data_IF_161237170228
#
_entry.id   IF_161237170228
#
_cell.length_a   1.000
_cell.length_b   1.000
_cell.length_c   1.000
_cell.angle_alpha   90.00
_cell.angle_beta   90.00
_cell.angle_gamma   90.00
#
_symmetry.space_group_name_H-M   'P 1'
#
loop_
_entity.id
_entity.type
_entity.pdbx_description
1 polymer ?
#
# COMPACT_ATOMS: atom_id res chain seq x y z
N UNK A 1 17.79 6.97 19.24
CA UNK A 1 18.22 5.48 18.60
C UNK A 1 17.95 5.10 17.16
N UNK A 2 18.66 4.61 16.69
CA UNK A 2 18.40 4.77 15.42
C UNK A 2 17.81 3.90 14.53
N UNK A 3 16.69 4.16 14.19
CA UNK A 3 15.67 3.03 13.85
C UNK A 3 16.11 2.47 12.87
N UNK A 4 15.35 1.71 12.07
CA UNK A 4 15.79 0.89 11.07
C UNK A 4 15.93 0.98 9.34
N UNK A 5 17.23 1.02 9.06
CA UNK A 5 17.37 1.44 7.60
C UNK A 5 16.75 0.57 6.31
N UNK A 6 15.62 0.87 5.82
CA UNK A 6 14.75 0.28 5.06
C UNK A 6 14.54 0.78 3.59
N UNK A 7 14.89 -0.60 2.87
CA UNK A 7 14.67 -0.39 1.20
C UNK A 7 13.22 -0.56 1.18
N UNK A 8 12.21 0.60 0.16
CA UNK A 8 10.64 0.14 0.42
C UNK A 8 10.47 -0.33 -1.42
N UNK A 9 9.38 -0.73 -1.45
CA UNK A 9 9.56 -0.91 -2.94
C UNK A 9 7.80 -0.59 -2.92
N UNK A 10 6.89 0.10 -3.26
CA UNK A 10 5.78 0.30 -3.81
C UNK A 10 5.85 0.14 -5.15
N UNK A 11 4.28 -0.97 -5.82
CA UNK A 11 3.93 -0.93 -6.82
C UNK A 11 2.68 -1.53 -6.97
N UNK A 12 1.93 -1.72 -6.11
CA UNK A 12 0.59 -1.87 -5.92
C UNK A 12 -0.56 -0.84 -6.73
N UNK A 13 0.14 0.66 -7.30
CA UNK A 13 -0.90 0.95 -7.94
C UNK A 13 -0.52 1.67 -9.54
N UNK A 14 -1.14 2.60 -10.25
CA UNK A 14 -0.50 2.81 -11.20
C UNK A 14 0.80 3.76 -11.41
N UNK A 15 1.18 4.68 -10.13
CA UNK A 15 2.21 5.44 -9.45
C UNK A 15 3.28 4.12 -8.44
N UNK A 16 4.40 3.89 -9.21
CA UNK A 16 5.43 3.26 -8.79
C UNK A 16 6.10 4.35 -7.93
N UNK A 17 7.30 3.61 -7.10
CA UNK A 17 7.80 4.17 -6.12
C UNK A 17 9.05 3.23 -5.26
N UNK A 18 9.76 4.02 -5.15
CA UNK A 18 11.17 2.72 -4.14
C UNK A 18 11.75 4.27 -3.49
N UNK A 19 12.06 3.93 -2.37
CA UNK A 19 12.55 4.49 -1.07
C UNK A 19 13.65 4.00 -0.18
N UNK A 20 14.08 4.51 0.04
CA UNK A 20 14.89 4.63 1.58
C UNK A 20 15.39 5.13 2.62
N UNK A 21 14.74 4.70 3.86
CA UNK A 21 14.32 5.24 4.90
C UNK A 21 14.79 4.94 6.30
N UNK A 22 15.08 5.64 7.46
CA UNK A 22 15.27 5.78 8.70
C UNK A 22 14.32 5.53 9.81
N UNK A 23 14.24 4.69 10.22
CA UNK A 23 12.86 5.18 11.60
C UNK A 23 11.79 4.78 11.21
N UNK A 24 10.64 4.99 11.80
CA UNK A 24 9.74 4.79 12.01
C UNK A 24 8.61 6.25 11.23
N UNK A 25 7.17 6.21 11.73
CA UNK A 25 6.39 7.43 11.53
C UNK A 25 6.55 8.68 11.93
N UNK A 26 6.85 8.30 13.11
CA UNK A 26 7.21 9.27 14.32
C UNK A 26 8.24 10.32 14.00
N UNK A 27 9.56 9.59 13.79
CA UNK A 27 10.47 10.25 13.93
C UNK A 27 11.72 9.90 12.94
N UNK A 28 11.07 9.21 11.92
CA UNK A 28 11.89 8.61 10.79
C UNK A 28 12.20 9.84 9.37
N UNK A 29 12.80 9.10 8.89
CA UNK A 29 13.62 10.01 7.63
C UNK A 29 13.43 9.72 6.14
N UNK A 30 13.27 10.26 4.96
CA UNK A 30 12.73 9.65 4.04
C UNK A 30 14.58 10.27 3.47
N UNK A 31 15.49 9.32 3.51
CA UNK A 31 16.95 9.57 2.76
C UNK A 31 17.19 9.86 1.17
N UNK A 32 16.10 8.86 0.09
CA UNK A 32 15.58 9.14 -0.92
C UNK A 32 14.39 8.41 -1.61
N UNK A 33 13.93 9.14 -2.44
CA UNK A 33 12.87 8.23 -2.58
C UNK A 33 12.50 8.92 -4.30
N UNK A 34 11.98 7.33 -5.20
CA UNK A 34 12.30 8.09 -6.63
C UNK A 34 10.40 7.66 -6.86
N UNK A 35 9.53 8.41 -7.44
CA UNK A 35 8.69 8.23 -7.92
C UNK A 35 8.80 8.09 -9.23
N UNK A 36 7.62 7.23 -10.01
CA UNK A 36 7.23 6.91 -11.54
C UNK A 36 5.70 7.11 -11.91
N UNK A 37 5.39 8.23 -12.43
CA UNK A 37 3.66 8.16 -13.12
C UNK A 37 3.76 7.33 -14.04
N UNK A 38 2.18 6.69 -14.02
CA UNK A 38 2.07 5.82 -14.50
C UNK A 38 1.75 5.58 -16.76
N UNK A 39 2.35 6.67 -17.06
CA UNK A 39 2.17 6.57 -18.49
C UNK A 39 3.89 6.14 -19.28
N UNK A 40 4.70 5.63 -17.73
CA UNK A 40 5.79 5.37 -18.60
C UNK A 40 6.72 4.03 -17.90
N UNK A 41 5.78 3.56 -16.60
CA UNK A 41 6.31 2.92 -16.29
C UNK A 41 6.11 1.20 -16.37
N UNK A 42 6.89 0.68 -17.27
CA UNK A 42 7.24 -0.64 -17.10
C UNK A 42 8.11 -0.71 -15.53
N UNK A 43 7.10 -1.66 -14.51
CA UNK A 43 7.83 -2.27 -13.52
C UNK A 43 9.15 -1.86 -13.22
N UNK A 44 9.54 -2.67 -14.37
CA UNK A 44 10.89 -3.04 -14.48
C UNK A 44 12.26 -1.79 -14.28
N UNK A 45 11.74 -0.13 -14.89
CA UNK A 45 12.50 0.66 -14.81
C UNK A 45 12.44 1.19 -13.48
N UNK A 46 11.29 0.81 -12.61
CA UNK A 46 11.27 1.49 -11.16
C UNK A 46 12.69 0.28 -10.40
N UNK A 47 12.33 -0.56 -10.69
CA UNK A 47 13.30 -1.54 -10.17
C UNK A 47 15.40 -0.71 -10.62
N UNK A 48 15.06 -0.57 -11.75
CA UNK A 48 16.59 -0.01 -12.13
C UNK A 48 16.48 1.36 -11.33
N UNK A 49 16.29 2.26 -10.93
CA UNK A 49 16.39 3.23 -9.84
C UNK A 49 16.63 2.64 -8.16
N UNK A 50 16.18 1.15 -7.94
CA UNK A 50 17.34 1.01 -6.71
C UNK A 50 18.56 1.63 -6.52
N UNK A 51 19.27 0.76 -7.73
CA UNK A 51 21.07 1.26 -7.78
C UNK A 51 21.17 2.76 -7.55
N UNK A 52 20.73 3.62 -8.13
CA UNK A 52 20.99 4.95 -8.37
C UNK A 52 20.33 5.42 -7.38
N UNK A 53 18.98 5.03 -6.39
CA UNK A 53 18.91 5.23 -5.08
C UNK A 53 19.90 5.11 -3.88
N UNK A 54 20.34 4.09 -3.67
CA UNK A 54 21.67 3.46 -2.50
C UNK A 54 23.05 4.28 -3.22
N UNK A 55 23.20 4.43 -4.36
CA UNK A 55 24.21 5.53 -4.44
C UNK A 55 23.97 6.64 -4.37
N UNK A 56 22.88 7.60 -4.63
CA UNK A 56 22.61 8.68 -4.52
C UNK A 56 22.65 9.20 -2.77
N UNK A 57 22.34 8.00 -1.72
CA UNK A 57 22.69 7.92 -0.77
C UNK A 57 23.72 7.80 -0.21
N UNK A 58 24.65 7.08 -0.76
CA UNK A 58 26.13 6.31 0.11
C UNK A 58 25.76 5.24 1.28
N UNK A 59 24.28 4.80 0.91
CA UNK A 59 24.51 3.72 1.60
C UNK A 59 24.67 2.10 0.61
N UNK A 60 25.43 0.99 1.10
CA UNK A 60 25.72 0.21 1.32
C UNK A 60 24.72 -1.00 1.32
N UNK A 61 24.97 -1.85 0.16
CA UNK A 61 23.46 -2.82 0.73
C UNK A 61 24.20 -3.78 1.80
N UNK A 62 25.02 -4.32 2.19
CA UNK A 62 25.71 -4.30 3.70
C UNK A 62 25.22 -3.23 4.53
N UNK A 63 24.55 -2.67 4.97
CA UNK A 63 23.63 -1.24 5.87
C UNK A 63 22.28 -1.42 5.71
N UNK A 64 22.00 -2.17 4.90
CA UNK A 64 20.29 -2.38 4.87
C UNK A 64 19.87 -3.28 6.07
N UNK A 65 18.86 -2.76 6.79
CA UNK A 65 18.55 -3.74 7.90
C UNK A 65 16.76 -4.15 7.48
N UNK A 66 16.66 -4.13 6.45
CA UNK A 66 15.26 -4.28 6.12
C UNK A 66 14.98 -4.01 4.67
N UNK A 67 14.31 -5.12 4.00
CA UNK A 67 13.24 -4.73 2.65
C UNK A 67 12.31 -4.61 2.87
N UNK A 68 11.29 -4.09 2.52
CA UNK A 68 9.90 -3.91 2.54
C UNK A 68 9.30 -3.24 1.35
N UNK A 69 7.92 -4.09 1.10
CA UNK A 69 6.91 -3.99 -0.10
C UNK A 69 5.60 -4.07 -0.27
N UNK A 70 4.97 -3.52 -0.50
CA UNK A 70 3.63 -2.94 -0.42
C UNK A 70 2.96 -4.15 -1.04
N UNK A 71 1.92 -4.86 0.21
CA UNK A 71 1.38 -6.22 -0.27
C UNK A 71 0.13 -6.56 -0.87
N UNK A 72 -0.58 -4.77 -0.78
CA UNK A 72 -2.16 -4.93 -1.41
C UNK A 72 -2.74 -4.79 -0.61
N UNK A 73 -4.36 -4.53 -1.03
CA UNK A 73 -4.57 -4.44 -2.49
C UNK A 73 -4.28 -3.55 -3.18
N UNK A 74 -3.97 -4.03 -4.59
CA UNK A 74 -4.42 -3.18 -5.48
C UNK A 74 -3.98 -4.02 -7.43
N UNK A 75 -3.15 -3.34 -7.76
CA UNK A 75 -2.79 -3.91 -9.33
C UNK A 75 -2.38 -5.46 -9.22
N UNK A 76 -2.91 -6.41 -9.86
CA UNK A 76 -2.17 -7.92 -9.60
C UNK A 76 -1.12 -8.16 -10.14
N UNK A 77 -0.41 -6.76 -11.46
CA UNK A 77 0.36 -7.53 -11.72
C UNK A 77 1.94 -6.61 -11.30
N UNK A 78 1.46 -5.52 -10.65
CA UNK A 78 2.07 -4.52 -10.32
C UNK A 78 2.77 -5.27 -8.66
N UNK A 79 1.47 -5.84 -7.87
CA UNK A 79 1.66 -6.37 -6.76
C UNK A 79 2.71 -7.52 -7.09
N UNK A 80 2.95 -8.34 -7.99
CA UNK A 80 3.24 -9.61 -8.23
C UNK A 80 4.95 -9.17 -8.79
N UNK A 81 5.32 -8.09 -9.38
CA UNK A 81 6.38 -7.79 -9.68
C UNK A 81 7.01 -6.96 -8.52
N UNK A 82 6.16 -6.12 -7.70
CA UNK A 82 6.85 -5.61 -6.53
C UNK A 82 7.67 -6.69 -5.38
N UNK A 83 6.40 -8.25 -4.97
CA UNK A 83 6.75 -8.93 -4.15
C UNK A 83 8.10 -9.41 -4.70
N UNK A 84 7.97 -10.21 -6.14
CA UNK A 84 9.67 -10.63 -6.03
C UNK A 84 10.78 -9.66 -6.38
N UNK A 85 10.38 -8.25 -6.71
CA UNK A 85 12.20 -7.96 -6.84
C UNK A 85 12.54 -7.71 -5.31
N UNK A 86 11.09 -7.82 -4.52
CA UNK A 86 11.66 -6.93 -2.83
C UNK A 86 12.55 -8.76 -2.35
N UNK A 87 11.34 -9.93 -2.53
CA UNK A 87 11.84 -11.62 -2.02
C UNK A 87 13.39 -11.46 -2.86
N UNK A 88 13.55 -11.03 -4.24
CA UNK A 88 15.14 -11.49 -4.54
C UNK A 88 16.17 -10.40 -3.85
N UNK A 89 15.64 -9.36 -3.79
CA UNK A 89 16.99 -8.37 -3.05
C UNK A 89 16.77 -8.27 -1.62
N UNK A 90 16.19 -8.55 -0.66
CA UNK A 90 15.76 -9.24 0.58
C UNK A 90 16.66 -10.78 0.61
N UNK A 91 16.58 -11.30 0.02
CA UNK A 91 17.81 -12.93 -0.76
C UNK A 91 18.96 -12.30 -0.36
N UNK A 92 19.16 -11.49 -1.39
CA UNK A 92 20.59 -11.46 -1.50
C UNK A 92 21.42 -10.59 -1.18
N UNK A 93 20.56 -9.66 -0.15
CA UNK A 93 21.19 -8.63 0.97
C UNK A 93 21.30 -9.65 2.58
N UNK A 94 20.47 -10.66 2.23
CA UNK A 94 20.36 -11.14 3.72
C UNK A 94 19.38 -10.91 4.61
N UNK A 95 18.50 -9.63 4.93
CA UNK A 95 17.95 -9.18 5.59
C UNK A 95 16.27 -9.45 5.20
N UNK A 96 15.22 -9.16 6.14
CA UNK A 96 14.31 -9.77 6.65
C UNK A 96 13.25 -8.82 5.39
N UNK A 97 12.43 -9.51 5.02
CA UNK A 97 11.01 -8.78 4.30
C UNK A 97 9.84 -8.66 5.04
N UNK A 98 9.34 -7.50 4.98
CA UNK A 98 8.65 -7.29 5.67
C UNK A 98 6.98 -6.77 4.38
N UNK A 99 5.89 -6.76 4.67
CA UNK A 99 4.76 -7.21 3.74
C UNK A 99 3.79 -5.57 4.25
N UNK A 100 3.48 -5.06 3.91
CA UNK A 100 2.96 -3.34 4.31
C UNK A 100 1.75 -3.37 3.48
N UNK A 101 0.60 -3.45 3.98
CA UNK A 101 -0.80 -3.34 3.41
C UNK A 101 -0.64 -1.98 2.88
N UNK A 102 -1.57 -1.61 1.33
CA UNK A 102 -1.18 -0.57 0.49
C UNK A 102 -2.04 0.32 1.03
N UNK A 103 -3.39 0.26 1.60
CA UNK A 103 -4.10 0.87 2.26
C UNK A 103 -3.49 1.56 3.60
N UNK A 104 -2.70 0.46 4.50
CA UNK A 104 -1.95 1.10 5.77
C UNK A 104 -1.46 2.12 4.92
N UNK A 105 0.00 1.71 4.27
CA UNK A 105 0.50 2.88 3.82
C UNK A 105 0.29 4.16 3.16
N UNK A 106 -1.21 3.95 2.39
CA UNK A 106 -1.80 5.10 2.38
C UNK A 106 -2.81 6.26 3.51
N UNK A 107 -2.96 5.13 4.52
CA UNK A 107 -3.54 6.18 5.54
C UNK A 107 -2.26 6.57 6.38
N UNK A 108 -1.04 6.09 6.37
CA UNK A 108 -0.22 7.06 7.28
C UNK A 108 0.18 8.32 6.59
N UNK A 109 -0.21 8.80 5.63
CA UNK A 109 -0.15 10.11 4.86
C UNK A 109 -0.90 10.97 5.63
N UNK A 110 -2.30 10.70 6.08
CA UNK A 110 -3.03 11.77 6.62
C UNK A 110 -2.80 11.89 8.74
N UNK A 111 -1.46 11.98 8.72
CA UNK A 111 -0.91 12.00 10.26
C UNK A 111 -2.16 13.01 10.90
N UNK A 112 -2.09 12.77 11.78
CA UNK A 112 -2.83 14.01 12.91
C UNK A 112 -4.04 14.64 12.63
N UNK A 113 -4.91 13.78 11.51
CA UNK A 113 -6.62 14.16 11.28
C UNK A 113 -7.15 13.48 12.50
N UNK A 114 -7.90 14.54 13.03
CA UNK A 114 -8.85 14.81 14.22
C UNK A 114 -10.39 13.85 13.66
N UNK A 115 -10.30 12.80 12.50
CA UNK A 115 -11.69 12.01 12.04
C UNK A 115 -11.59 10.97 11.81
N UNK A 116 -12.65 10.13 11.75
CA UNK A 116 -11.99 8.87 10.45
C UNK A 116 -11.50 9.28 9.04
N UNK A 117 -11.03 8.14 8.83
CA UNK A 117 -10.29 8.17 7.85
C UNK A 117 -10.52 6.95 6.66
N UNK A 118 -11.15 7.06 5.91
CA UNK A 118 -11.29 6.24 4.84
C UNK A 118 -10.41 5.83 3.40
N UNK A 119 -9.30 5.17 3.32
CA UNK A 119 -8.71 5.01 1.95
C UNK A 119 -9.29 4.52 1.21
N UNK A 120 -8.82 5.33 0.00
CA UNK A 120 -9.74 4.34 -1.47
C UNK A 120 -8.54 4.25 -2.33
N UNK A 121 -8.73 2.72 -2.92
CA UNK A 121 -8.08 2.21 -4.45
C UNK A 121 -9.11 2.35 -5.62
N UNK A 122 -8.30 2.22 -6.26
CA UNK A 122 -9.81 1.65 -7.99
C UNK A 122 -9.36 -0.03 -7.99
N UNK A 123 -10.22 -0.25 -7.69
CA UNK A 123 -10.29 -2.25 -7.80
C UNK A 123 -10.96 -2.53 -9.37
N UNK A 124 -10.77 -1.60 -9.98
CA UNK A 124 -11.22 -1.63 -11.74
C UNK A 124 -13.13 -2.12 -11.56
N UNK A 125 -13.61 -2.13 -12.44
CA UNK A 125 -14.77 -2.66 -13.05
C UNK A 125 -15.71 -2.40 -12.12
N UNK A 126 -15.55 -0.61 -12.08
CA UNK A 126 -16.82 0.17 -11.03
C UNK A 126 -16.82 0.15 -9.84
N UNK A 127 -15.91 -0.32 -9.03
CA UNK A 127 -15.21 -0.90 -7.68
C UNK A 127 -13.96 -0.48 -7.08
N UNK A 128 -14.00 -0.24 -5.94
CA UNK A 128 -13.13 -0.01 -4.94
C UNK A 128 -12.83 -0.74 -3.96
N UNK A 129 -11.58 -0.95 -3.39
CA UNK A 129 -10.57 -1.02 -2.47
C UNK A 129 -10.72 -0.08 -1.40
N UNK A 130 -11.35 -0.43 -0.36
CA UNK A 130 -11.11 0.17 1.03
C UNK A 130 -11.15 0.41 2.08
N UNK A 131 -10.61 0.95 3.36
CA UNK A 131 -10.15 0.46 4.72
C UNK A 131 -10.73 1.66 5.72
N UNK A 132 -11.14 1.80 6.84
CA UNK A 132 -11.46 2.50 7.48
C UNK A 132 -10.45 2.66 8.62
N UNK A 133 -9.92 4.14 9.20
CA UNK A 133 -8.84 3.90 10.09
C UNK A 133 -9.39 5.29 10.98
N UNK A 134 -8.86 5.20 12.24
CA UNK A 134 -9.46 5.83 13.48
C UNK A 134 -7.59 6.28 13.86
N UNK A 135 -7.31 7.86 14.50
CA UNK A 135 -5.86 8.21 14.73
C UNK A 135 -6.77 7.86 16.38
N UNK A 136 -5.32 7.50 16.95
CA UNK A 136 -5.64 7.56 18.73
C UNK A 136 -4.72 9.19 19.16
N UNK A 137 -4.15 9.43 20.51
CA UNK A 137 -3.85 10.09 21.06
C UNK A 137 -2.41 10.43 20.41
N UNK A 138 -2.18 9.72 20.07
CA UNK A 138 -0.52 9.70 19.53
C UNK A 138 -0.22 10.30 18.13
N UNK A 139 -1.35 10.05 17.52
CA UNK A 139 -1.74 10.63 15.94
C UNK A 139 -1.60 9.03 15.29
N UNK A 140 -1.03 8.00 15.93
CA UNK A 140 -1.10 6.56 15.11
C UNK A 140 -2.13 6.28 14.30
N UNK A 141 -2.27 5.62 13.03
CA UNK A 141 -3.49 5.46 12.52
C UNK A 141 -3.65 3.60 12.22
N UNK A 142 -4.82 3.41 13.50
CA UNK A 142 -5.25 1.83 13.63
C UNK A 142 -6.42 1.86 12.71
N UNK A 143 -6.20 0.62 12.33
CA UNK A 143 -7.59 0.24 10.92
C UNK A 143 -8.65 -0.49 11.71
N UNK A 144 -9.71 -0.05 11.69
CA UNK A 144 -10.84 -0.14 12.09
C UNK A 144 -12.11 -1.28 10.80
N UNK A 145 -11.72 -2.40 11.44
CA UNK A 145 -12.28 -3.50 10.14
C UNK A 145 -11.39 -4.05 9.09
N UNK A 146 -12.36 -4.80 8.64
CA UNK A 146 -11.21 -5.51 7.28
C UNK A 146 -11.20 -4.78 5.45
N UNK A 147 -10.21 -5.12 4.73
CA UNK A 147 -10.19 -4.88 3.51
C UNK A 147 -11.61 -4.68 2.74
N UNK A 148 -12.44 -3.66 2.32
CA UNK A 148 -13.11 -3.73 1.46
C UNK A 148 -13.18 -3.56 -0.16
N UNK A 149 -14.06 -4.61 -0.76
CA UNK A 149 -14.11 -4.46 -1.96
C UNK A 149 -15.44 -4.55 -2.40
N UNK A 150 -16.12 -3.04 -3.06
CA UNK A 150 -17.43 -2.62 -2.99
C UNK A 150 -17.60 -1.76 -4.08
N UNK A 151 -18.94 -1.35 -4.19
CA UNK A 151 -18.86 -0.34 -4.96
C UNK A 151 -19.03 1.16 -4.18
N UNK A 152 -18.66 2.28 -4.99
CA UNK A 152 -18.53 3.75 -4.10
C UNK A 152 -19.91 4.13 -3.76
N UNK A 153 -21.13 3.53 -4.30
CA UNK A 153 -22.21 3.83 -3.51
C UNK A 153 -22.72 2.99 -2.42
N UNK A 154 -21.94 1.41 -2.44
CA UNK A 154 -22.06 0.82 -0.99
C UNK A 154 -21.14 1.27 -0.27
N UNK A 155 -20.47 2.02 -0.71
CA UNK A 155 -18.93 3.00 0.32
C UNK A 155 -19.60 4.04 1.11
N UNK A 156 -20.69 5.01 0.21
CA UNK A 156 -21.08 6.21 0.72
C UNK A 156 -22.08 5.63 1.33
N UNK A 157 -23.21 4.48 1.19
CA UNK A 157 -24.05 4.45 2.64
C UNK A 157 -22.95 3.48 3.72
N UNK A 158 -21.65 3.42 3.89
CA UNK A 158 -21.06 3.41 5.07
C UNK A 158 -20.04 4.39 5.72
N UNK A 159 -20.25 5.51 5.14
CA UNK A 159 -20.43 6.79 5.99
C UNK A 159 -21.38 7.46 6.66
N UNK A 160 -21.05 7.07 7.88
CA UNK A 160 -22.44 7.54 9.20
C UNK A 160 -21.51 8.58 10.02
N UNK A 161 -20.64 9.27 9.81
CA UNK A 161 -19.45 9.97 10.77
C UNK A 161 -19.01 10.84 10.00
N UNK A 162 -17.69 11.97 10.58
CA UNK A 162 -17.28 12.87 9.83
C UNK A 162 -16.08 12.22 9.56
N UNK A 163 -16.24 12.16 7.68
CA UNK A 163 -14.74 10.97 7.33
C UNK A 163 -14.45 11.59 6.01
N UNK A 164 -13.14 11.53 6.02
CA UNK A 164 -12.00 12.39 5.23
C UNK A 164 -11.54 10.70 4.61
N UNK A 165 -11.93 11.38 3.08
CA UNK A 165 -12.11 10.23 2.17
C UNK A 165 -11.36 10.60 1.19
N UNK A 166 -9.69 9.45 1.17
CA UNK A 166 -8.46 9.75 0.33
C UNK A 166 -8.18 8.94 -0.77
N UNK A 167 -7.03 8.73 -1.43
CA UNK A 167 -6.06 7.86 -2.50
C UNK A 167 -6.75 8.32 -3.94
N UNK A 168 -6.17 7.39 -4.94
CA UNK A 168 -6.57 7.16 -6.03
C UNK A 168 -7.83 6.86 -6.48
N UNK A 169 -8.56 6.22 -6.01
CA UNK A 169 -9.82 5.95 -6.05
C UNK A 169 -11.33 6.86 -5.48
N UNK A 170 -10.74 8.04 -4.59
CA UNK A 170 -11.10 9.21 -4.11
C UNK A 170 -12.32 9.66 -4.99
N UNK A 171 -11.57 9.99 -6.42
CA UNK A 171 -12.44 10.33 -8.09
C UNK A 171 -13.49 9.51 -8.30
N UNK A 172 -13.36 8.45 -8.02
CA UNK A 172 -14.60 7.66 -8.44
C UNK A 172 -15.67 7.51 -7.80
N UNK A 173 -15.17 7.79 -6.53
CA UNK A 173 -16.16 8.07 -5.18
C UNK A 173 -17.07 9.35 -4.96
N UNK A 174 -16.25 10.33 -5.39
CA UNK A 174 -16.84 11.74 -5.29
C UNK A 174 -18.49 12.19 -5.96
N UNK A 175 -18.71 11.59 -7.08
CA UNK A 175 -20.16 12.00 -6.94
C UNK A 175 -20.89 11.00 -6.23
N UNK A 176 -20.70 10.49 -5.62
CA UNK A 176 -21.21 9.59 -4.57
C UNK A 176 -21.65 9.63 -3.40
N UNK A 177 -20.36 10.91 -3.21
CA UNK A 177 -20.58 11.54 -1.53
C UNK A 177 -20.71 13.09 -1.96
N UNK A 178 -20.84 13.57 -3.12
CA UNK A 178 -21.18 14.86 -2.74
C UNK A 178 -22.31 15.44 -1.94
N UNK A 179 -23.73 14.69 -1.96
CA UNK A 179 -24.60 14.81 -1.25
C UNK A 179 -24.36 14.20 0.68
N UNK A 180 -23.22 13.93 0.59
CA UNK A 180 -23.17 12.83 1.77
C UNK A 180 -22.18 14.09 3.13
N UNK A 181 -23.59 14.80 3.93
CA UNK A 181 -22.50 15.72 4.90
C UNK A 181 -21.65 15.26 5.69
N UNK A 182 -21.00 14.02 6.24
CA UNK A 182 -20.55 13.62 7.10
C UNK A 182 -19.03 13.16 6.20
N UNK A 183 -19.37 12.95 4.42
CA UNK A 183 -18.28 12.72 3.73
C UNK A 183 -17.03 14.44 3.63
N UNK A 184 -15.79 14.38 3.45
CA UNK A 184 -14.40 15.38 3.25
C UNK A 184 -14.09 14.38 2.01
N UNK A 185 -14.17 14.64 0.97
CA UNK A 185 -13.16 14.17 -0.38
C UNK A 185 -12.05 14.28 -0.71
N UNK A 186 -10.93 14.00 -0.55
CA UNK A 186 -9.84 14.96 -0.96
C UNK A 186 -9.26 14.11 -2.08
N UNK A 187 -8.88 15.06 -3.02
CA UNK A 187 -8.75 14.58 -5.03
C UNK A 187 -7.79 15.51 -5.04
N UNK A 188 -6.52 14.62 -4.89
CA UNK A 188 -5.16 15.40 -5.15
C UNK A 188 -4.82 14.51 -5.58
N UNK A 189 -3.84 14.58 -6.55
CA UNK A 189 -3.11 13.89 -7.81
C UNK A 189 -1.69 13.25 -6.77
N UNK A 190 -1.32 13.82 -5.63
CA UNK A 190 -0.05 13.43 -4.52
C UNK A 190 -0.38 12.41 -3.86
N UNK A 191 -1.56 12.40 -3.53
CA UNK A 191 -2.17 11.16 -3.19
C UNK A 191 -2.51 10.02 -3.24
N UNK A 192 -1.23 9.05 -4.03
CA UNK A 192 -1.32 8.05 -3.78
C UNK A 192 -0.17 7.49 -2.59
N UNK A 193 -0.37 5.79 -2.85
CA UNK A 193 0.84 4.84 -1.49
C UNK A 193 2.68 5.74 -2.41
N UNK A 194 2.81 5.54 -1.52
CA UNK A 194 4.70 5.71 -1.53
C UNK A 194 4.98 4.96 -0.80
N UNK A 195 6.34 4.08 -1.48
CA UNK A 195 7.34 3.73 -0.64
C UNK A 195 7.68 3.81 0.44
N UNK A 196 7.92 5.49 0.49
CA UNK A 196 8.80 5.69 1.72
C UNK A 196 7.95 5.49 3.03
N UNK A 197 6.56 5.90 2.44
CA UNK A 197 5.24 5.76 4.09
C UNK A 197 5.39 3.81 4.21
N UNK A 198 5.67 2.96 2.94
CA UNK A 198 5.72 1.70 3.30
C UNK A 198 6.79 1.37 4.25
N UNK A 199 8.12 1.83 4.10
CA UNK A 199 9.14 1.36 4.86
C UNK A 199 9.02 1.93 6.18
N UNK A 200 8.43 3.67 6.64
CA UNK A 200 8.32 3.65 7.99
C UNK A 200 7.29 2.72 8.51
N UNK A 201 6.24 2.28 8.06
CA UNK A 201 5.03 1.58 8.31
C UNK A 201 5.99 -0.01 8.71
N UNK A 202 6.67 -0.48 7.73
CA UNK A 202 7.80 -1.70 7.96
C UNK A 202 8.57 -1.74 9.46
N UNK A 203 9.31 -0.57 9.79
CA UNK A 203 9.94 -0.30 10.64
C UNK A 203 9.60 -0.47 11.89
N UNK A 204 7.87 0.15 11.96
CA UNK A 204 6.88 -0.44 13.26
C UNK A 204 6.61 -1.67 13.04
N UNK A 205 6.57 -2.37 12.47
CA UNK A 205 6.71 -3.55 12.35
C UNK A 205 7.63 -4.40 12.92
N UNK A 206 8.69 -4.56 12.05
CA UNK A 206 9.96 -4.34 12.69
C UNK A 206 10.17 -4.09 14.46
N UNK A 207 9.80 -2.91 14.86
CA UNK A 207 9.90 -2.68 16.37
C UNK A 207 9.30 -3.44 17.43
N UNK A 208 7.96 -3.44 16.65
CA UNK A 208 7.19 -4.91 17.12
C UNK A 208 7.27 -5.91 17.26
N UNK A 209 9.02 -6.28 17.06
CA UNK A 209 9.12 -7.55 16.70
C UNK A 209 8.25 -9.08 15.73
N UNK A 210 7.57 -8.15 14.98
CA UNK A 210 6.46 -8.66 13.91
C UNK A 210 7.27 -9.11 12.85
N UNK A 211 8.31 -10.32 12.07
CA UNK A 211 8.61 -10.53 11.01
C UNK A 211 8.26 -11.77 9.82
N UNK A 212 7.12 -11.77 9.30
CA UNK A 212 6.71 -12.44 8.05
C UNK A 212 8.18 -13.39 7.63
N UNK A 213 8.37 -14.81 7.78
CA UNK A 213 9.51 -15.12 7.03
C UNK A 213 9.64 -14.86 5.79
N UNK A 214 10.06 -14.22 4.80
CA UNK A 214 10.70 -13.84 3.46
C UNK A 214 9.62 -14.78 2.79
N UNK A 215 9.65 -16.12 2.82
CA UNK A 215 9.22 -16.93 1.58
C UNK A 215 7.73 -17.16 1.72
N UNK A 216 6.86 -16.86 3.18
CA UNK A 216 6.19 -17.27 2.85
C UNK A 216 5.08 -15.68 2.55
N UNK A 217 5.67 -14.45 2.50
CA UNK A 217 4.97 -13.39 2.43
C UNK A 217 4.16 -13.75 0.67
N UNK A 218 2.81 -13.49 0.76
CA UNK A 218 2.10 -13.53 -0.07
C UNK A 218 1.44 -12.17 -0.81
N UNK A 219 0.82 -11.98 -2.00
CA UNK A 219 0.47 -10.59 -2.32
C UNK A 219 -0.89 -10.71 -1.45
N UNK A 220 -1.94 -9.74 -0.80
CA UNK A 220 -3.22 -9.80 -0.24
C UNK A 220 -4.30 -9.31 -1.19
N UNK A 221 -4.76 -10.30 -1.64
CA UNK A 221 -5.69 -10.14 -2.45
C UNK A 221 -7.09 -10.07 -1.59
N UNK A 222 -7.62 -8.85 -1.31
CA UNK A 222 -8.83 -8.73 -1.37
C UNK A 222 -9.95 -9.08 -2.22
N UNK A 223 -9.82 -9.14 -3.47
CA UNK A 223 -10.63 -10.07 -4.60
C UNK A 223 -10.26 -11.40 -5.04
N UNK A 224 -10.74 -12.13 -5.06
CA UNK A 224 -10.43 -12.99 -6.42
C UNK A 224 -9.73 -13.20 -7.52
N UNK A 225 -8.43 -13.32 -8.23
CA UNK A 225 -8.20 -13.50 -9.54
C UNK A 225 -9.23 -13.70 -10.15
N UNK A 226 -9.28 -13.24 -11.39
CA UNK A 226 -10.14 -13.43 -12.51
C UNK A 226 -9.83 -15.24 -12.73
N UNK A 227 -8.74 -15.93 -13.14
CA UNK A 227 -8.24 -17.14 -13.30
C UNK A 227 -9.02 -17.73 -12.16
N UNK A 228 -9.45 -17.71 -10.59
CA UNK A 228 -9.84 -18.18 -9.42
C UNK A 228 -11.54 -18.09 -10.00
N UNK A 229 -12.20 -16.96 -9.87
CA UNK A 229 -13.31 -16.33 -10.65
C UNK A 229 -13.84 -17.52 -11.91
N UNK A 230 -12.73 -18.02 -12.90
CA UNK A 230 -13.36 -18.41 -14.13
C UNK A 230 -13.25 -20.12 -14.39
N UNK A 231 -12.32 -20.86 -12.89
CA UNK A 231 -12.14 -21.49 -12.50
C UNK A 231 -13.32 -22.35 -11.92
N UNK A 232 -13.99 -21.16 -10.93
CA UNK A 232 -15.38 -21.54 -10.07
C UNK A 232 -16.42 -21.31 -10.99
N UNK A 233 -16.66 -20.43 -11.83
CA UNK A 233 -17.40 -20.95 -13.01
C UNK A 233 -17.92 -22.43 -13.89
N UNK A 234 -16.95 -22.89 -14.30
CA UNK A 234 -16.12 -23.85 -14.89
C UNK A 234 -16.50 -25.10 -14.10
N UNK A 235 -16.41 -24.92 -12.52
CA UNK A 235 -16.90 -26.64 -12.00
C UNK A 235 -18.42 -26.68 -11.77
N UNK A 236 -18.93 -24.94 -11.38
CA UNK A 236 -20.47 -25.17 -11.26
C UNK A 236 -21.18 -25.36 -12.55
N UNK A 237 -20.86 -25.78 -14.28
CA UNK A 237 -20.98 -25.75 -15.25
C UNK A 237 -21.08 -27.51 -15.23
N UNK A 238 -19.88 -28.33 -14.86
CA UNK A 238 -19.82 -29.36 -15.15
C UNK A 238 -20.44 -30.55 -14.24
N UNK A 239 -21.27 -30.37 -13.00
CA UNK A 239 -22.33 -31.28 -12.11
C UNK A 239 -23.41 -30.95 -12.45
N UNK A 240 -24.33 -31.39 -13.67
CA UNK A 240 -25.36 -31.59 -14.12
C UNK A 240 -25.12 -33.22 -14.13
N UNK A 241 -26.11 -33.58 -13.98
CA UNK A 241 -25.77 -35.37 -14.35
C UNK A 241 -26.76 -36.24 -15.97
#
# INVERSE_FOLDING_TARGET
MAGFLTLAIETATGCGSVALTRGGLADGRVLAEYTLQPEVVHSRRLLGLIEPLMTATGTAWADLEAVAVSQGPGSFTGLRIGMAAAKGVALAAGRPLVGVPTLDALAAQAWGVDRQLCCVLDARKGQVYAAFYRCDATGYRHRTGDFLVLSPEALAARITEPTLVLGPGAAICAPWLADCAEARVAVCAALHPRAALVGFCAAEVLAAGATDGSADLAPLYVRASEAELGLGAKRSQGEQP
#
